data_IF_284803173208
#
_entry.id   IF_284803173208
#
_cell.length_a   1.000
_cell.length_b   1.000
_cell.length_c   1.000
_cell.angle_alpha   90.00
_cell.angle_beta   90.00
_cell.angle_gamma   90.00
#
_symmetry.space_group_name_H-M   'P 1'
#
loop_
_entity.id
_entity.type
_entity.pdbx_description
1 polymer ?
#
# COMPACT_ATOMS: atom_id res chain seq x y z
N UNK A 1 -3.43 34.36 -6.60
CA UNK A 1 -2.54 32.86 -6.21
C UNK A 1 -2.86 31.98 -7.12
N UNK A 2 -1.81 31.36 -7.91
CA UNK A 2 -2.05 30.49 -9.02
C UNK A 2 -2.34 29.36 -8.27
N UNK A 3 -3.66 28.51 -7.94
CA UNK A 3 -3.67 26.91 -8.09
C UNK A 3 -1.96 26.45 -8.46
N UNK A 4 -1.52 25.66 -7.54
CA UNK A 4 -0.18 24.75 -7.42
C UNK A 4 -0.58 24.00 -8.98
N UNK A 5 -0.03 23.80 -10.11
CA UNK A 5 -0.75 22.65 -11.29
C UNK A 5 -0.02 21.19 -10.69
N UNK A 6 -1.07 20.77 -10.97
CA UNK A 6 -1.19 19.10 -10.84
C UNK A 6 -0.92 18.77 -12.41
N UNK A 7 -0.10 17.86 -12.32
CA UNK A 7 0.41 17.53 -13.84
C UNK A 7 0.52 15.87 -13.73
N UNK A 8 -0.09 15.48 -15.51
CA UNK A 8 0.02 14.07 -15.68
C UNK A 8 1.36 13.63 -15.67
N UNK A 9 2.30 14.23 -15.18
CA UNK A 9 3.58 13.26 -14.80
C UNK A 9 4.04 13.46 -13.58
N UNK A 10 3.61 13.36 -12.37
CA UNK A 10 3.23 13.59 -11.05
C UNK A 10 2.48 12.43 -11.32
N UNK A 11 1.53 12.01 -11.78
CA UNK A 11 0.90 10.90 -11.74
C UNK A 11 1.90 9.59 -12.09
N UNK A 12 2.34 10.12 -13.19
CA UNK A 12 3.06 9.01 -13.57
C UNK A 12 4.44 9.32 -13.83
N UNK A 13 4.82 9.63 -12.24
CA UNK A 13 6.19 9.86 -11.74
C UNK A 13 7.19 8.55 -11.59
N UNK A 14 8.11 8.40 -12.22
CA UNK A 14 9.24 7.25 -12.47
C UNK A 14 10.37 7.91 -11.22
N UNK A 15 10.17 9.13 -11.08
CA UNK A 15 11.69 9.71 -10.06
C UNK A 15 11.13 9.96 -8.50
N UNK A 16 11.89 9.88 -7.82
CA UNK A 16 12.20 9.85 -6.58
C UNK A 16 11.24 11.10 -5.74
N UNK A 17 11.47 12.42 -6.16
CA UNK A 17 11.23 13.60 -5.82
C UNK A 17 9.46 13.76 -6.79
N UNK A 18 9.22 14.30 -5.93
CA UNK A 18 7.67 14.96 -6.12
C UNK A 18 8.11 16.21 -6.74
N UNK A 19 7.74 16.71 -7.95
CA UNK A 19 8.26 18.33 -8.04
C UNK A 19 6.86 19.39 -8.41
N UNK A 20 5.61 18.56 -8.02
CA UNK A 20 4.53 18.90 -8.02
C UNK A 20 4.11 20.10 -6.82
N UNK A 21 3.76 20.96 -7.34
CA UNK A 21 3.04 22.21 -6.34
C UNK A 21 1.55 22.05 -5.88
N UNK A 22 0.84 21.08 -6.32
CA UNK A 22 -0.51 20.73 -6.48
C UNK A 22 -1.05 19.82 -5.39
N UNK A 23 -0.38 18.74 -5.12
CA UNK A 23 -0.87 17.39 -4.54
C UNK A 23 -0.04 16.93 -3.37
N UNK A 24 1.14 17.81 -3.10
CA UNK A 24 1.81 17.29 -1.73
C UNK A 24 2.49 16.00 -1.95
N UNK A 25 2.71 15.22 -2.98
CA UNK A 25 3.24 13.69 -3.30
C UNK A 25 1.89 13.20 -2.87
N UNK A 26 0.42 13.05 -2.92
CA UNK A 26 -0.74 12.50 -2.77
C UNK A 26 -0.89 11.48 -4.07
N UNK A 27 -0.36 12.23 -4.90
CA UNK A 27 -1.01 11.20 -6.29
C UNK A 27 0.58 11.26 -6.67
N UNK A 28 1.85 10.81 -6.19
CA UNK A 28 2.47 10.94 -7.01
C UNK A 28 3.14 9.49 -7.38
N UNK A 29 2.54 9.29 -8.41
CA UNK A 29 3.16 8.12 -9.39
C UNK A 29 2.30 6.76 -9.49
N UNK A 30 1.53 6.54 -8.26
CA UNK A 30 0.04 5.54 -8.01
C UNK A 30 -0.57 5.70 -9.41
N UNK A 31 -1.70 6.46 -9.66
CA UNK A 31 -2.61 6.36 -10.86
C UNK A 31 -1.80 5.82 -12.04
N UNK A 32 -0.32 6.30 -12.48
CA UNK A 32 0.42 6.24 -13.19
C UNK A 32 0.82 4.49 -13.57
N UNK A 33 0.81 3.53 -12.03
CA UNK A 33 1.04 2.60 -11.98
C UNK A 33 0.06 1.59 -12.35
N UNK A 34 -0.89 2.22 -11.88
CA UNK A 34 -2.75 1.72 -11.86
C UNK A 34 -2.88 1.10 -13.51
N UNK A 35 -2.42 2.78 -14.58
CA UNK A 35 -2.93 2.70 -15.50
C UNK A 35 -2.09 1.73 -15.76
N UNK A 36 -0.91 1.47 -15.88
CA UNK A 36 -0.01 0.42 -16.64
C UNK A 36 -0.66 -0.90 -16.33
N UNK A 37 -0.88 -0.95 -14.77
CA UNK A 37 -1.66 -2.57 -14.63
C UNK A 37 -3.17 -3.09 -15.06
N UNK A 38 -3.59 -1.84 -15.37
CA UNK A 38 -5.00 -1.81 -16.22
C UNK A 38 -5.12 -1.92 -17.53
N UNK A 39 -3.84 -2.18 -18.97
CA UNK A 39 -3.51 -1.93 -19.57
C UNK A 39 -3.96 -3.09 -20.36
N UNK A 40 -5.53 -3.59 -20.82
CA UNK A 40 -5.80 -5.00 -21.47
C UNK A 40 -4.53 -5.59 -22.36
N UNK A 41 -3.66 -5.03 -23.02
CA UNK A 41 -2.75 -5.41 -24.00
C UNK A 41 -1.09 -5.76 -23.27
N UNK A 42 -1.27 -5.69 -21.76
CA UNK A 42 0.37 -5.91 -21.10
C UNK A 42 1.20 -5.07 -21.40
N UNK A 43 0.91 -4.34 -22.73
CA UNK A 43 2.77 -3.86 -23.22
C UNK A 43 3.23 -2.48 -22.45
N UNK A 44 2.30 -1.95 -21.79
CA UNK A 44 3.21 -0.83 -20.69
C UNK A 44 3.95 -1.71 -19.84
N UNK A 45 3.35 -3.19 -19.31
CA UNK A 45 3.84 -3.47 -18.16
C UNK A 45 4.98 -4.24 -18.53
N UNK A 46 4.67 -4.53 -19.74
CA UNK A 46 5.90 -5.44 -20.24
C UNK A 46 7.45 -4.47 -20.98
N UNK A 47 7.06 -3.49 -20.92
CA UNK A 47 8.09 -2.30 -21.25
C UNK A 47 8.26 -1.66 -19.85
N UNK A 48 7.56 -1.79 -18.78
CA UNK A 48 8.06 -0.78 -17.04
C UNK A 48 8.69 -2.19 -16.69
N UNK A 49 8.51 -3.73 -17.05
CA UNK A 49 9.27 -4.57 -16.85
C UNK A 49 10.49 -5.18 -17.24
N UNK A 50 10.71 -4.79 -18.23
CA UNK A 50 12.38 -4.98 -19.39
C UNK A 50 13.27 -3.86 -19.18
N UNK A 51 12.43 -2.44 -18.92
CA UNK A 51 13.51 -1.38 -18.15
C UNK A 51 13.65 -1.46 -16.83
N UNK A 52 13.01 -1.92 -15.70
CA UNK A 52 13.62 -2.64 -14.30
C UNK A 52 14.80 -3.46 -14.57
N UNK A 53 14.46 -4.61 -15.48
CA UNK A 53 14.99 -5.48 -15.55
C UNK A 53 16.63 -5.10 -16.23
N UNK A 54 16.76 -4.28 -17.39
CA UNK A 54 17.74 -3.89 -17.73
C UNK A 54 18.71 -2.96 -17.27
N UNK A 55 18.10 -1.83 -16.45
CA UNK A 55 18.19 -1.06 -15.26
C UNK A 55 19.37 -2.44 -14.38
N UNK A 56 18.88 -3.04 -13.47
CA UNK A 56 19.50 -4.06 -12.93
C UNK A 56 20.38 -3.95 -13.43
N UNK A 57 20.52 -5.26 -14.91
CA UNK A 57 21.55 -5.79 -14.86
C UNK A 57 23.18 -4.72 -14.94
N UNK A 58 22.42 -3.63 -15.67
CA UNK A 58 24.13 -2.64 -15.74
C UNK A 58 24.20 -1.95 -14.28
N UNK A 59 23.64 -2.40 -13.19
CA UNK A 59 24.22 -1.77 -11.98
C UNK A 59 24.71 -3.17 -10.95
N UNK A 60 23.94 -4.02 -10.97
CA UNK A 60 23.94 -5.24 -10.44
C UNK A 60 25.33 -5.54 -9.95
N UNK A 61 26.39 -5.36 -10.29
CA UNK A 61 27.88 -5.84 -9.85
C UNK A 61 28.41 -4.61 -9.34
N UNK A 62 27.78 -3.65 -9.45
CA UNK A 62 28.24 -2.00 -8.67
C UNK A 62 28.64 -1.69 -7.27
N UNK A 63 29.60 -2.32 -6.89
CA UNK A 63 29.60 -1.79 -4.99
C UNK A 63 30.72 -0.59 -5.01
N UNK A 64 30.35 -0.04 -3.73
CA UNK A 64 30.98 1.11 -3.54
C UNK A 64 32.45 0.14 -2.72
N UNK A 65 33.26 1.39 -1.92
CA UNK A 65 34.32 1.14 -1.11
C UNK A 65 34.59 0.00 -0.22
N UNK A 66 33.51 -0.14 0.30
CA UNK A 66 33.53 -1.13 1.65
C UNK A 66 32.66 -2.36 0.85
N UNK A 67 32.97 -2.63 -0.11
CA UNK A 67 31.97 -3.89 -1.01
C UNK A 67 30.89 -3.71 -0.74
N UNK A 68 30.18 -2.74 -0.20
CA UNK A 68 28.45 -2.65 -0.23
C UNK A 68 27.91 -2.28 -1.66
N UNK A 69 26.18 -2.79 -1.60
CA UNK A 69 25.60 -2.35 -2.88
C UNK A 69 25.46 -0.98 -3.22
N UNK A 70 25.96 0.12 -3.71
CA UNK A 70 25.93 1.66 -4.61
C UNK A 70 24.16 1.66 -4.41
N UNK A 71 24.24 2.89 -3.73
CA UNK A 71 23.03 3.72 -3.98
C UNK A 71 21.97 3.55 -5.55
N UNK A 72 22.89 3.27 -6.71
CA UNK A 72 22.57 3.07 -7.90
C UNK A 72 22.02 1.70 -8.02
N UNK A 73 22.69 0.46 -7.28
CA UNK A 73 22.30 -0.74 -7.25
C UNK A 73 20.60 -0.90 -7.09
N UNK A 74 20.89 -0.33 -5.66
CA UNK A 74 19.68 -0.26 -4.18
C UNK A 74 18.32 -0.06 -5.36
N UNK A 75 18.50 1.17 -5.91
CA UNK A 75 17.42 1.72 -6.66
C UNK A 75 16.74 1.24 -7.70
N UNK A 76 17.80 0.65 -8.57
CA UNK A 76 17.29 -0.72 -9.15
C UNK A 76 16.86 -1.85 -8.61
N UNK A 77 16.97 -2.12 -7.94
CA UNK A 77 16.36 -3.26 -7.30
C UNK A 77 15.23 -2.93 -7.13
N UNK A 78 14.88 -1.70 -6.52
CA UNK A 78 13.62 -1.04 -6.08
C UNK A 78 12.72 -0.78 -7.37
N UNK A 79 13.42 -0.51 -8.06
CA UNK A 79 12.86 -0.71 -9.35
C UNK A 79 12.00 -1.79 -9.93
N UNK A 80 12.90 -2.75 -9.72
CA UNK A 80 12.58 -4.05 -10.37
C UNK A 80 11.30 -4.94 -9.12
N UNK A 81 10.80 -4.15 -7.92
CA UNK A 81 10.51 -4.70 -7.11
C UNK A 81 9.14 -4.13 -7.54
N UNK A 82 9.63 -2.52 -7.43
CA UNK A 82 7.91 -1.75 -7.97
C UNK A 82 7.42 -1.99 -9.21
N UNK A 83 8.03 -2.19 -10.48
CA UNK A 83 7.35 -3.15 -11.56
C UNK A 83 6.67 -4.29 -11.29
N UNK A 84 7.33 -5.65 -10.31
CA UNK A 84 6.38 -6.86 -10.38
C UNK A 84 5.07 -6.96 -9.08
N UNK A 85 5.27 -5.35 -8.23
CA UNK A 85 4.30 -5.04 -7.80
C UNK A 85 3.04 -4.29 -8.53
N UNK A 86 3.47 -3.72 -9.92
CA UNK A 86 2.27 -3.53 -10.68
C UNK A 86 1.89 -4.58 -11.88
N UNK A 87 2.62 -5.70 -11.66
CA UNK A 87 2.23 -6.62 -12.13
C UNK A 87 1.74 -7.16 -11.65
N UNK A 88 1.64 -7.33 -9.86
CA UNK A 88 1.22 -8.03 -9.51
C UNK A 88 -0.81 -7.42 -9.55
N UNK A 89 -1.03 -6.04 -9.47
CA UNK A 89 -1.81 -5.29 -10.04
C UNK A 89 -2.69 -5.53 -11.58
N UNK A 90 -1.97 -5.75 -12.32
CA UNK A 90 -2.19 -6.08 -13.75
C UNK A 90 -3.09 -7.82 -13.39
N UNK A 91 -2.74 -9.04 -13.07
CA UNK A 91 -2.93 -10.03 -12.61
C UNK A 91 -4.34 -10.05 -11.67
N UNK A 92 -4.18 -9.16 -11.33
CA UNK A 92 -5.36 -9.35 -9.41
C UNK A 92 -6.19 -7.85 -9.58
N UNK A 93 -7.15 -8.31 -10.43
CA UNK A 93 -8.36 -7.34 -10.79
C UNK A 93 -8.80 -6.77 -9.32
N UNK A 94 -9.46 -7.75 -8.06
CA UNK A 94 -9.72 -7.22 -6.95
C UNK A 94 -8.88 -6.28 -5.94
N UNK A 95 -7.26 -6.53 -6.12
CA UNK A 95 -6.72 -6.08 -5.41
C UNK A 95 -6.35 -4.56 -6.17
N UNK A 96 -6.84 -4.03 -7.42
CA UNK A 96 -6.39 -3.31 -8.19
C UNK A 96 -7.66 -2.40 -7.61
N UNK A 97 -9.03 -2.64 -7.77
CA UNK A 97 -10.60 -1.70 -7.54
C UNK A 97 -10.53 -1.64 -6.15
N UNK A 98 -9.57 -2.37 -4.91
CA UNK A 98 -9.82 -2.03 -3.89
C UNK A 98 -8.49 -1.00 -3.16
N UNK A 99 -7.21 -0.39 -4.42
CA UNK A 99 -6.02 0.34 -4.30
C UNK A 99 -6.93 1.62 -4.90
N UNK A 100 -7.73 1.26 -5.99
CA UNK A 100 -8.68 2.29 -6.18
C UNK A 100 -9.38 3.21 -5.89
N UNK A 101 -9.79 2.41 -4.70
CA UNK A 101 -10.92 2.68 -3.77
C UNK A 101 -10.72 3.65 -2.83
N UNK A 102 -9.27 3.28 -2.45
CA UNK A 102 -8.85 3.33 -0.69
C UNK A 102 -7.73 4.88 -1.66
N UNK A 103 -7.07 4.74 -3.30
CA UNK A 103 -6.38 5.78 -3.32
C UNK A 103 -7.58 7.39 -3.89
N UNK A 104 -8.49 6.59 -4.37
CA UNK A 104 -9.71 7.92 -4.67
C UNK A 104 -9.76 8.82 -3.74
N UNK A 105 -9.91 9.06 -2.21
CA UNK A 105 -10.26 10.09 -1.42
C UNK A 105 -8.85 10.94 -1.88
N UNK A 106 -7.70 10.63 -1.89
CA UNK A 106 -6.39 11.55 -2.26
C UNK A 106 -6.28 12.03 -3.63
N UNK A 107 -7.50 12.36 -4.57
CA UNK A 107 -7.14 13.00 -5.81
C UNK A 107 -7.59 14.31 -5.26
N UNK A 108 -7.41 15.24 -6.13
CA UNK A 108 -7.76 16.62 -5.53
C UNK A 108 -8.47 17.21 -6.59
N UNK A 109 -8.84 16.54 -7.66
CA UNK A 109 -10.07 17.02 -8.53
C UNK A 109 -10.96 15.94 -8.83
N UNK A 110 -12.40 15.87 -9.13
CA UNK A 110 -12.96 14.91 -9.41
C UNK A 110 -12.35 14.10 -10.83
N UNK A 111 -12.17 12.78 -10.43
CA UNK A 111 -11.88 12.22 -11.60
C UNK A 111 -13.05 11.98 -12.46
N UNK A 112 -12.89 12.23 -14.02
CA UNK A 112 -14.04 11.87 -14.62
C UNK A 112 -14.34 10.61 -14.63
N UNK A 113 -15.09 9.56 -14.51
CA UNK A 113 -15.36 8.30 -15.25
C UNK A 113 -15.42 8.30 -16.57
N UNK A 114 -14.47 7.06 -16.62
CA UNK A 114 -13.92 6.68 -17.94
C UNK A 114 -15.09 6.36 -18.59
N UNK A 115 -15.52 7.01 -19.94
CA UNK A 115 -15.99 6.41 -20.68
C UNK A 115 -15.06 5.69 -21.49
N UNK A 116 -15.18 4.39 -21.50
CA UNK A 116 -14.25 4.05 -23.10
C UNK A 116 -14.65 4.25 -24.52
N UNK A 117 -13.66 4.76 -24.66
CA UNK A 117 -13.47 5.65 -26.09
C UNK A 117 -13.23 6.76 -26.64
N UNK A 118 -12.11 6.49 -26.00
CA UNK A 118 -10.76 6.92 -26.77
C UNK A 118 -10.52 8.85 -27.59
N UNK A 119 -10.95 9.28 -26.47
CA UNK A 119 -11.29 10.77 -26.59
C UNK A 119 -10.51 11.52 -25.27
N UNK A 120 -9.55 12.34 -25.41
CA UNK A 120 -9.47 13.45 -24.03
C UNK A 120 -10.44 14.36 -24.13
N UNK A 121 -11.21 14.17 -23.58
CA UNK A 121 -11.85 15.00 -23.26
C UNK A 121 -11.51 16.21 -21.55
N UNK A 122 -11.82 17.12 -21.28
CA UNK A 122 -11.42 18.23 -20.56
C UNK A 122 -12.18 17.56 -18.84
N UNK A 123 -11.33 17.57 -17.77
CA UNK A 123 -11.81 17.32 -16.69
C UNK A 123 -13.40 18.37 -16.51
N UNK A 124 -14.41 17.71 -16.14
CA UNK A 124 -15.77 18.16 -15.77
C UNK A 124 -15.19 18.75 -14.61
N UNK A 125 -15.67 20.04 -14.74
CA UNK A 125 -15.88 20.76 -13.40
C UNK A 125 -17.57 19.99 -12.23
N UNK A 126 -17.42 20.15 -11.03
CA UNK A 126 -18.45 20.25 -10.81
C UNK A 126 -19.27 21.12 -10.73
N UNK A 127 -20.72 20.42 -11.65
CA UNK A 127 -21.43 20.74 -12.28
C UNK A 127 -22.66 21.79 -11.26
N UNK A 128 -22.58 21.32 -9.94
CA UNK A 128 -23.29 21.87 -8.90
C UNK A 128 -23.23 21.93 -7.75
N UNK A 129 -22.86 23.30 -6.71
CA UNK A 129 -22.70 23.27 -5.59
C UNK A 129 -22.80 21.77 -4.76
N UNK A 130 -23.63 21.69 -4.96
CA UNK A 130 -24.34 20.10 -4.10
C UNK A 130 -22.59 19.06 -3.87
N UNK A 131 -22.44 18.77 -5.59
CA UNK A 131 -21.53 18.16 -5.88
C UNK A 131 -19.93 18.34 -5.67
N UNK A 132 -19.94 19.95 -5.31
CA UNK A 132 -18.55 20.47 -5.15
C UNK A 132 -18.47 20.00 -3.41
N UNK A 133 -19.81 20.03 -2.50
CA UNK A 133 -19.64 20.47 -1.03
C UNK A 133 -19.69 18.54 -1.22
N UNK A 134 -20.03 17.48 -1.86
CA UNK A 134 -19.76 15.90 -1.62
C UNK A 134 -18.46 15.68 -1.99
N UNK A 135 -17.64 16.46 -3.31
CA UNK A 135 -16.28 15.61 -3.14
C UNK A 135 -15.56 16.84 -2.09
N UNK A 136 -15.74 18.01 -1.83
CA UNK A 136 -14.88 18.65 -0.74
C UNK A 136 -15.07 17.31 0.47
N UNK A 137 -16.14 16.73 1.09
CA UNK A 137 -16.68 15.88 2.09
C UNK A 137 -15.61 14.76 1.79
N UNK A 138 -15.99 14.09 0.71
CA UNK A 138 -14.94 13.32 0.37
C UNK A 138 -13.86 12.83 0.08
N UNK A 139 -13.03 14.20 0.32
CA UNK A 139 -11.70 14.27 -0.46
C UNK A 139 -10.57 14.87 0.53
N UNK A 140 -9.36 14.24 1.10
CA UNK A 140 -8.54 14.98 1.67
C UNK A 140 -8.03 16.02 1.64
N UNK A 141 -7.47 16.19 0.42
CA UNK A 141 -6.66 17.27 0.08
C UNK A 141 -7.86 18.68 -0.17
N UNK A 142 -9.27 18.91 -0.52
CA UNK A 142 -10.10 19.76 -0.74
C UNK A 142 -10.49 19.97 0.52
N UNK A 143 -10.54 19.09 1.47
CA UNK A 143 -11.39 18.86 2.94
C UNK A 143 -10.30 20.21 3.63
N UNK A 144 -8.71 19.61 3.90
CA UNK A 144 -7.49 20.48 4.21
C UNK A 144 -7.87 21.74 4.07
N UNK A 145 -8.09 22.12 2.46
CA UNK A 145 -8.10 23.72 2.15
C UNK A 145 -9.52 24.03 2.52
N UNK A 146 -10.68 23.30 2.79
CA UNK A 146 -11.69 23.95 3.54
C UNK A 146 -11.49 24.39 4.97
N UNK A 147 -11.14 23.50 5.55
CA UNK A 147 -10.71 23.48 7.48
C UNK A 147 -9.53 24.57 7.73
N UNK A 148 -8.40 24.68 6.81
CA UNK A 148 -7.13 25.19 7.30
C UNK A 148 -6.92 26.89 6.40
N UNK A 149 -7.93 26.53 5.33
CA UNK A 149 -6.96 27.58 4.45
C UNK A 149 -6.18 27.11 3.69
N UNK A 150 -6.24 27.71 1.97
CA UNK A 150 -5.44 27.02 1.21
C UNK A 150 -3.74 27.57 1.74
N UNK A 151 -3.48 29.03 2.21
CA UNK A 151 -2.19 29.02 2.23
C UNK A 151 -1.47 28.32 3.48
N UNK A 152 -2.08 27.75 4.23
CA UNK A 152 -1.48 26.85 4.78
C UNK A 152 -1.31 25.41 5.11
N UNK A 153 -2.24 24.88 3.79
CA UNK A 153 -2.08 23.84 3.23
C UNK A 153 -1.16 23.81 2.20
N UNK A 154 -1.11 24.79 1.17
CA UNK A 154 -0.05 24.72 0.84
C UNK A 154 1.65 24.60 0.89
N UNK A 155 1.79 25.70 2.37
CA UNK A 155 2.78 25.25 3.21
C UNK A 155 3.08 23.88 3.57
N UNK A 156 2.07 23.07 4.22
CA UNK A 156 1.96 21.73 4.62
C UNK A 156 2.65 21.15 3.06
N UNK A 157 1.82 21.32 2.07
CA UNK A 157 2.11 20.37 1.04
C UNK A 157 3.38 20.61 0.94
N UNK A 158 4.44 21.49 0.83
CA UNK A 158 5.52 21.93 0.44
C UNK A 158 6.39 20.63 1.14
N UNK A 159 6.25 20.85 2.63
CA UNK A 159 6.95 19.82 3.84
C UNK A 159 6.74 19.01 3.21
N UNK A 160 5.25 17.74 3.18
CA UNK A 160 5.16 16.79 3.07
C UNK A 160 5.86 16.15 2.32
N UNK A 161 6.32 16.68 0.78
CA UNK A 161 6.83 16.42 -0.38
C UNK A 161 8.05 16.26 0.62
N UNK A 162 8.75 17.22 0.95
CA UNK A 162 10.37 17.01 1.82
C UNK A 162 10.14 15.70 2.56
N UNK A 163 9.43 15.84 3.27
CA UNK A 163 9.18 14.22 4.41
C UNK A 163 8.47 13.04 4.14
N UNK A 164 7.91 12.75 2.64
CA UNK A 164 7.40 11.64 2.39
C UNK A 164 6.10 11.51 2.79
N UNK A 165 5.27 12.71 3.35
CA UNK A 165 4.63 12.13 4.72
C UNK A 165 3.56 11.76 4.26
N UNK A 166 3.10 10.97 2.73
CA UNK A 166 1.88 10.53 2.80
C UNK A 166 2.25 8.64 2.58
N UNK A 167 3.19 8.49 1.67
CA UNK A 167 4.10 7.32 2.28
C UNK A 167 4.30 6.97 3.35
N UNK A 168 4.75 7.90 4.08
CA UNK A 168 4.80 7.25 5.63
C UNK A 168 4.08 7.05 6.34
N UNK A 169 3.03 8.30 6.14
CA UNK A 169 1.55 7.77 6.55
C UNK A 169 0.79 6.60 6.37
N UNK A 170 0.87 5.80 5.14
CA UNK A 170 -0.20 4.96 4.15
C UNK A 170 0.88 3.33 5.31
N UNK A 171 2.44 3.85 5.65
CA UNK A 171 2.66 2.62 6.02
C UNK A 171 3.01 2.34 7.66
N UNK A 172 2.95 3.52 8.26
CA UNK A 172 2.30 3.53 9.77
C UNK A 172 1.15 2.86 9.92
N UNK A 173 0.13 3.57 9.35
CA UNK A 173 -1.15 3.17 8.96
C UNK A 173 -1.32 1.53 8.85
N UNK A 174 -0.74 0.83 7.72
CA UNK A 174 -0.74 -0.61 7.82
C UNK A 174 0.28 -1.10 9.04
N UNK A 175 1.39 -0.81 9.72
CA UNK A 175 1.78 -0.81 10.61
C UNK A 175 0.87 -1.33 12.28
N UNK A 176 -0.11 0.06 11.84
CA UNK A 176 -1.51 0.10 13.39
C UNK A 176 -2.50 -0.60 13.26
N UNK A 177 -2.56 -0.90 11.42
CA UNK A 177 -3.57 -2.38 11.18
C UNK A 177 -3.06 -3.68 11.72
N UNK A 178 -1.85 -3.92 11.22
CA UNK A 178 -1.10 -5.14 11.80
C UNK A 178 -0.79 -5.96 13.69
N UNK A 179 -0.48 -4.56 13.84
CA UNK A 179 -1.14 -4.82 14.77
C UNK A 179 -1.59 -4.56 16.21
N UNK A 180 -2.87 -4.26 15.52
CA UNK A 180 -4.53 -4.68 15.85
C UNK A 180 -4.71 -5.71 16.03
N UNK A 181 -4.72 -6.31 14.50
CA UNK A 181 -4.84 -7.84 14.57
C UNK A 181 -4.22 -8.76 14.84
N UNK A 182 -2.72 -8.15 14.74
CA UNK A 182 -2.49 -9.54 16.38
C UNK A 182 -2.98 -9.28 17.96
N UNK A 183 -3.59 -8.45 18.23
CA UNK A 183 -3.75 -7.89 19.55
C UNK A 183 -5.40 -8.57 19.57
N UNK A 184 -6.19 -8.46 18.10
CA UNK A 184 -7.72 -8.89 18.02
C UNK A 184 -7.84 -10.45 18.33
N UNK A 185 -6.38 -10.78 17.51
CA UNK A 185 -6.37 -12.68 17.43
C UNK A 185 -5.75 -12.61 18.90
N UNK A 186 -5.27 -12.45 20.07
CA UNK A 186 -4.72 -12.50 21.10
C UNK A 186 -6.48 -12.61 22.60
N UNK A 187 -6.90 -11.38 22.24
CA UNK A 187 -8.02 -11.63 22.29
C UNK A 187 -9.35 -12.77 22.32
N UNK A 188 -9.02 -13.18 21.11
CA UNK A 188 -9.91 -14.14 20.82
C UNK A 188 -9.47 -15.51 21.41
N UNK A 189 -8.31 -15.99 21.38
CA UNK A 189 -7.35 -16.98 21.81
C UNK A 189 -7.67 -16.72 23.77
N UNK A 190 -7.45 -15.78 23.85
CA UNK A 190 -7.98 -15.72 25.68
C UNK A 190 -9.20 -15.67 25.87
N UNK A 191 -10.43 -15.13 25.32
CA UNK A 191 -11.78 -15.64 25.18
C UNK A 191 -11.76 -16.99 25.69
N UNK A 192 -11.45 -17.48 24.59
CA UNK A 192 -10.94 -19.32 24.54
C UNK A 192 -10.50 -20.29 25.72
N UNK A 193 -9.21 -19.49 26.08
CA UNK A 193 -8.56 -20.47 26.95
C UNK A 193 -9.42 -20.30 28.37
N UNK A 194 -10.50 -19.03 28.55
CA UNK A 194 -10.69 -18.45 30.08
C UNK A 194 -12.37 -20.02 29.53
N UNK A 195 -12.39 -19.44 28.72
CA UNK A 195 -13.86 -20.83 28.23
C UNK A 195 -13.86 -22.06 28.45
N UNK A 196 -12.25 -22.69 28.21
CA UNK A 196 -11.86 -24.16 28.07
C UNK A 196 -11.38 -24.40 29.33
N UNK A 197 -10.45 -23.48 29.75
CA UNK A 197 -9.88 -23.89 31.29
C UNK A 197 -10.48 -24.65 32.43
N UNK A 198 -10.02 -25.80 32.71
CA UNK A 198 -10.34 -27.03 33.85
C UNK A 198 -10.31 -25.74 35.15
N UNK A 199 -10.13 -24.78 35.32
CA UNK A 199 -9.76 -24.14 36.69
C UNK A 199 -10.01 -22.87 36.50
N UNK A 200 -10.97 -22.51 35.92
CA UNK A 200 -11.90 -21.12 35.77
C UNK A 200 -13.16 -21.29 36.95
N UNK A 201 -13.71 -20.17 37.31
CA UNK A 201 -14.77 -20.47 38.14
C UNK A 201 -16.06 -20.49 37.40
N UNK A 202 -16.43 -21.59 36.60
CA UNK A 202 -17.36 -21.89 36.09
C UNK A 202 -18.84 -22.64 36.98
N UNK A 203 -19.79 -22.16 36.23
CA UNK A 203 -21.15 -22.62 36.76
C UNK A 203 -20.77 -24.90 36.55
N UNK A 204 -21.51 -25.29 37.94
CA UNK A 204 -21.31 -26.79 37.64
C UNK A 204 -21.59 -27.10 35.79
N UNK A 205 -23.04 -26.26 35.66
CA UNK A 205 -22.90 -27.35 34.37
C UNK A 205 -22.28 -26.87 33.42
N UNK A 206 -21.20 -25.85 33.14
CA UNK A 206 -19.92 -26.00 32.57
C UNK A 206 -19.19 -26.97 31.84
N UNK A 207 -19.01 -28.26 32.71
CA UNK A 207 -18.62 -28.93 32.86
C UNK A 207 -19.12 -29.77 31.65
N UNK A 208 -20.59 -30.22 31.17
CA UNK A 208 -21.50 -30.69 30.24
C UNK A 208 -21.05 -29.81 28.98
N UNK A 209 -20.28 -28.71 29.18
CA UNK A 209 -19.74 -27.56 27.92
C UNK A 209 -18.56 -28.20 26.98
N UNK A 210 -17.62 -28.51 28.03
CA UNK A 210 -16.04 -28.83 27.54
C UNK A 210 -16.27 -30.00 26.49
N UNK A 211 -16.70 -31.08 26.50
CA UNK A 211 -16.55 -31.58 25.39
C UNK A 211 -16.84 -31.61 24.08
N UNK A 212 -16.88 -29.72 24.18
CA UNK A 212 -17.82 -29.54 22.80
C UNK A 212 -16.88 -28.13 22.53
N UNK A 213 -15.54 -28.79 23.11
CA UNK A 213 -14.62 -27.39 22.49
C UNK A 213 -14.75 -26.63 21.01
N UNK A 214 -14.51 -27.65 20.04
CA UNK A 214 -14.64 -27.10 18.45
C UNK A 214 -15.90 -26.09 18.89
N UNK A 215 -17.28 -25.81 19.32
CA UNK A 215 -18.32 -25.65 19.30
C UNK A 215 -17.72 -24.18 20.05
N UNK A 216 -17.32 -24.25 21.16
CA UNK A 216 -16.93 -22.68 21.84
C UNK A 216 -15.98 -21.94 21.28
N UNK A 217 -15.03 -22.47 20.60
CA UNK A 217 -14.03 -21.31 19.37
C UNK A 217 -14.72 -21.07 18.76
N UNK A 218 -15.65 -22.41 17.59
CA UNK A 218 -16.05 -21.58 17.02
C UNK A 218 -17.45 -20.28 17.18
N UNK A 219 -17.91 -20.07 18.21
CA UNK A 219 -18.83 -19.46 18.87
C UNK A 219 -18.02 -18.14 19.26
N UNK A 220 -16.91 -18.04 20.24
CA UNK A 220 -16.52 -17.10 20.06
C UNK A 220 -15.48 -16.43 19.18
N UNK A 221 -15.26 -17.08 17.70
CA UNK A 221 -14.93 -16.57 16.52
C UNK A 221 -16.24 -15.90 16.16
N UNK A 222 -17.61 -16.67 16.04
CA UNK A 222 -18.83 -15.60 15.57
C UNK A 222 -19.23 -14.50 16.73
N UNK A 223 -18.72 -14.44 17.39
CA UNK A 223 -19.24 -13.38 18.72
C UNK A 223 -18.48 -12.14 18.23
N UNK A 224 -17.00 -12.63 17.96
CA UNK A 224 -16.11 -11.37 17.55
C UNK A 224 -16.29 -10.70 15.94
N UNK A 225 -17.05 -11.59 15.06
CA UNK A 225 -17.67 -11.62 14.01
C UNK A 225 -18.63 -10.14 14.63
N UNK A 226 -19.40 -10.79 14.66
CA UNK A 226 -20.96 -10.37 14.55
C UNK A 226 -21.04 -9.07 15.78
N UNK A 227 -20.42 -8.42 17.01
CA UNK A 227 -20.64 -7.97 17.66
C UNK A 227 -20.37 -7.00 17.84
N UNK A 228 -19.16 -6.47 16.64
CA UNK A 228 -19.04 -4.96 16.17
C UNK A 228 -20.10 -4.56 15.56
N UNK A 229 -20.93 -5.58 14.38
CA UNK A 229 -21.73 -4.92 13.80
C UNK A 229 -23.03 -4.67 14.38
N UNK A 230 -23.41 -5.74 15.29
CA UNK A 230 -24.53 -5.11 15.67
C UNK A 230 -24.43 -3.60 16.58
N UNK A 231 -23.09 -3.61 17.24
CA UNK A 231 -22.87 -1.68 17.73
C UNK A 231 -22.68 -0.72 16.29
N UNK A 232 -23.37 -1.33 15.43
CA UNK A 232 -22.91 -0.24 13.89
C UNK A 232 -21.73 0.02 13.58
N UNK A 233 -20.65 -0.88 14.02
CA UNK A 233 -19.23 -0.97 13.77
C UNK A 233 -18.91 -1.85 12.29
N UNK A 234 -17.97 -1.38 11.92
CA UNK A 234 -17.15 -2.55 10.45
C UNK A 234 -16.72 -3.77 11.11
N UNK A 235 -17.25 -4.95 10.22
CA UNK A 235 -16.56 -6.40 10.72
C UNK A 235 -14.99 -5.62 10.95
N UNK A 236 -14.59 -6.53 11.81
CA UNK A 236 -12.77 -6.15 11.93
C UNK A 236 -12.03 -6.66 11.08
N UNK A 237 -12.26 -8.02 10.23
CA UNK A 237 -11.97 -8.72 9.50
C UNK A 237 -12.10 -7.25 7.71
N UNK A 238 -13.13 -6.79 7.52
CA UNK A 238 -13.21 -5.52 6.65
C UNK A 238 -12.19 -4.17 7.16
N UNK A 239 -11.63 -4.63 7.75
CA UNK A 239 -10.79 -3.30 7.80
C UNK A 239 -9.68 -3.86 8.01
N UNK A 240 -9.14 -4.95 8.25
CA UNK A 240 -7.90 -5.98 8.04
C UNK A 240 -7.51 -6.12 6.75
N UNK A 241 -8.93 -6.25 5.90
CA UNK A 241 -8.87 -6.17 4.26
C UNK A 241 -7.90 -4.78 3.79
N UNK A 242 -8.11 -3.87 4.35
CA UNK A 242 -7.26 -2.59 4.06
C UNK A 242 -5.87 -2.60 3.72
N UNK A 243 -5.46 -3.65 4.28
CA UNK A 243 -4.10 -3.56 4.69
C UNK A 243 -3.25 -4.03 3.75
N UNK A 244 -3.60 -4.86 2.72
CA UNK A 244 -2.86 -5.40 1.23
C UNK A 244 -3.08 -3.96 0.50
N UNK A 245 -3.87 -3.32 0.13
CA UNK A 245 -4.23 -2.46 -1.04
C UNK A 245 -3.39 -1.14 -0.14
N UNK A 246 -3.43 -0.89 0.76
CA UNK A 246 -2.84 0.34 1.78
C UNK A 246 -0.87 0.53 1.65
N UNK A 247 -1.20 -1.23 1.74
CA UNK A 247 0.94 -1.55 1.29
C UNK A 247 1.12 -1.56 -0.17
N UNK A 248 0.55 -1.90 -0.96
CA UNK A 248 0.75 -1.43 -2.44
C UNK A 248 0.67 -0.13 -2.65
N UNK A 249 -0.32 1.19 -2.00
CA UNK A 249 -0.37 1.91 -1.94
C UNK A 249 0.88 2.91 -2.01
N UNK A 250 1.29 2.92 -0.82
CA UNK A 250 2.55 3.41 -0.07
C UNK A 250 3.61 2.95 -0.85
N UNK A 251 4.11 1.93 -1.72
CA UNK A 251 4.85 1.41 -1.93
C UNK A 251 5.07 2.32 -3.53
N UNK A 252 3.81 2.37 -4.17
CA UNK A 252 3.59 3.05 -5.05
C UNK A 252 3.76 4.63 -5.42
N UNK A 253 3.34 5.33 -4.24
CA UNK A 253 3.55 6.63 -3.73
C UNK A 253 5.16 6.58 -3.81
N UNK A 254 5.86 5.69 -2.85
CA UNK A 254 7.30 6.20 -2.42
C UNK A 254 7.98 5.85 -3.93
N UNK A 255 8.37 6.33 -4.59
CA UNK A 255 9.50 6.34 -5.32
C UNK A 255 10.90 6.24 -5.31
N UNK A 256 11.81 5.80 -4.35
CA UNK A 256 12.74 5.15 -3.69
C UNK A 256 12.65 4.82 -2.36
N UNK A 257 12.27 3.54 -1.93
CA UNK A 257 12.04 2.80 -0.94
C UNK A 257 12.99 2.67 -0.42
N UNK A 258 14.46 2.93 -1.23
CA UNK A 258 15.86 3.35 -0.51
C UNK A 258 16.05 3.32 0.86
N UNK A 259 15.59 4.73 0.53
CA UNK A 259 15.72 6.04 1.50
C UNK A 259 14.39 5.87 2.49
N UNK A 260 13.74 4.93 2.39
CA UNK A 260 12.48 5.11 3.38
C UNK A 260 11.90 3.89 4.37
N UNK A 261 12.50 3.34 5.08
CA UNK A 261 13.05 2.02 6.29
C UNK A 261 11.23 2.16 6.40
N UNK A 262 10.19 2.90 6.68
CA UNK A 262 9.08 2.26 7.33
C UNK A 262 8.10 1.77 6.13
N UNK A 263 8.44 2.53 4.65
CA UNK A 263 7.78 1.87 3.72
C UNK A 263 8.18 0.53 3.25
N UNK A 264 10.07 0.51 3.40
CA UNK A 264 10.58 -1.14 3.36
C UNK A 264 9.76 -1.69 3.99
N UNK A 265 9.95 -1.56 5.65
CA UNK A 265 9.44 -2.75 6.57
C UNK A 265 7.99 -2.92 6.80
N UNK A 266 7.19 -2.20 6.49
CA UNK A 266 5.55 -2.46 6.59
C UNK A 266 5.20 -2.54 5.47
N UNK A 267 5.90 -2.61 4.09
CA UNK A 267 4.91 -2.53 3.07
C UNK A 267 5.46 -3.38 2.33
N UNK A 268 6.74 -2.90 1.46
CA UNK A 268 7.60 -3.75 0.81
C UNK A 268 7.80 -5.13 1.14
N UNK A 269 8.56 -5.00 2.38
CA UNK A 269 8.98 -6.57 2.76
C UNK A 269 7.79 -7.44 2.97
N UNK A 270 6.58 -6.89 3.52
CA UNK A 270 5.65 -7.74 3.67
C UNK A 270 5.15 -8.39 2.34
N UNK A 271 5.02 -7.28 1.47
CA UNK A 271 4.60 -8.07 -0.36
C UNK A 271 5.39 -8.76 -0.91
N UNK A 272 6.60 -8.40 -1.03
CA UNK A 272 7.76 -9.56 -1.17
C UNK A 272 7.80 -10.72 -0.19
N UNK A 273 7.58 -11.15 0.48
CA UNK A 273 7.72 -12.07 1.51
C UNK A 273 6.52 -12.61 1.25
N UNK A 274 5.55 -12.46 1.42
CA UNK A 274 4.29 -13.29 1.85
C UNK A 274 3.47 -13.04 0.90
N UNK A 275 3.52 -12.17 -0.36
CA UNK A 275 2.70 -12.07 -1.64
C UNK A 275 3.09 -13.32 -3.01
N UNK A 276 3.15 -14.56 -1.93
CA UNK A 276 4.61 -15.39 -2.29
C UNK A 276 4.18 -16.09 -3.80
N UNK A 277 3.14 -16.21 -4.06
CA UNK A 277 2.29 -16.47 -5.42
C UNK A 277 2.09 -15.63 -6.72
N UNK A 278 3.01 -14.33 -6.28
CA UNK A 278 2.46 -13.19 -7.19
C UNK A 278 3.78 -12.40 -7.54
N UNK A 279 5.30 -12.60 -6.74
CA UNK A 279 6.11 -11.32 -6.91
C UNK A 279 7.21 -12.80 -7.51
N UNK A 280 7.60 -12.22 -8.49
CA UNK A 280 9.24 -13.31 -9.65
C UNK A 280 9.84 -13.03 -8.16
N UNK A 281 11.09 -14.53 -8.23
CA UNK A 281 12.37 -14.78 -7.38
C UNK A 281 13.12 -14.26 -7.48
N UNK A 282 13.41 -13.70 -8.85
CA UNK A 282 14.49 -13.13 -9.38
C UNK A 282 14.35 -11.86 -8.18
N UNK A 283 13.10 -11.30 -8.13
CA UNK A 283 13.14 -9.97 -7.60
C UNK A 283 13.54 -9.95 -6.05
N UNK A 284 13.06 -11.01 -5.56
CA UNK A 284 13.29 -11.06 -4.39
C UNK A 284 14.63 -11.65 -4.26
N UNK A 285 15.58 -12.26 -4.65
CA UNK A 285 16.96 -12.34 -4.77
C UNK A 285 17.85 -10.74 -5.00
N UNK A 286 17.31 -10.31 -5.90
CA UNK A 286 18.05 -8.47 -5.97
C UNK A 286 17.77 -8.14 -4.63
N UNK A 287 16.39 -8.05 -4.18
CA UNK A 287 16.36 -7.46 -2.67
C UNK A 287 17.28 -7.84 -1.37
N UNK A 288 17.53 -9.38 -1.46
CA UNK A 288 18.24 -9.32 -1.13
C UNK A 288 19.67 -9.42 -0.96
N UNK A 289 20.28 -8.79 -2.52
CA UNK A 289 21.68 -9.05 -3.07
C UNK A 289 21.67 -7.17 -2.25
N UNK A 290 20.75 -6.50 -2.07
CA UNK A 290 20.49 -5.03 -1.80
C UNK A 290 20.49 -4.46 -0.51
N UNK A 291 19.89 -5.46 0.39
CA UNK A 291 19.50 -5.48 1.54
C UNK A 291 19.56 -6.59 2.18
N UNK A 292 21.09 -7.35 2.83
CA UNK A 292 21.20 -8.66 2.97
C UNK A 292 20.57 -8.53 4.89
N UNK A 293 20.63 -7.37 5.38
CA UNK A 293 19.99 -7.68 7.24
C UNK A 293 18.64 -7.17 6.84
N UNK A 294 18.23 -7.09 6.29
CA UNK A 294 16.75 -6.94 5.97
C UNK A 294 16.03 -7.80 5.12
N UNK A 295 16.64 -9.58 4.91
CA UNK A 295 16.44 -10.50 3.91
C UNK A 295 17.92 -11.38 3.96
N UNK A 296 17.97 -11.86 5.45
CA UNK A 296 19.06 -12.92 5.65
C UNK A 296 18.42 -14.17 5.15
N UNK A 297 20.13 -14.90 4.49
CA UNK A 297 19.66 -15.96 3.64
C UNK A 297 19.37 -16.16 2.00
N UNK A 298 18.80 -14.85 2.06
CA UNK A 298 18.95 -14.55 0.60
C UNK A 298 19.80 -14.11 -0.73
N UNK A 299 21.02 -13.51 0.08
CA UNK A 299 22.12 -12.80 -0.56
C UNK A 299 23.14 -13.91 -0.90
N UNK A 300 23.12 -15.42 -0.70
CA UNK A 300 24.24 -15.87 -0.55
C UNK A 300 24.48 -17.31 -1.78
N UNK A 301 23.41 -17.01 -2.51
CA UNK A 301 23.26 -17.89 -3.60
C UNK A 301 24.26 -17.27 -5.36
N UNK A 302 25.04 -17.82 -4.71
CA UNK A 302 26.70 -17.62 -6.29
C UNK A 302 25.79 -16.47 -7.61
N UNK A 303 26.26 -15.59 -7.43
CA UNK A 303 26.67 -14.45 -8.65
C UNK A 303 27.63 -15.50 -9.77
N UNK A 304 27.02 -16.46 -10.35
CA UNK A 304 28.14 -17.01 -11.64
C UNK A 304 27.63 -18.43 -11.62
N UNK A 305 26.46 -19.18 -12.54
CA UNK A 305 27.42 -19.91 -13.07
C UNK A 305 25.80 -20.36 -14.33
N UNK A 306 25.57 -19.54 -15.37
CA UNK A 306 24.87 -20.09 -16.46
C UNK A 306 23.88 -18.78 -17.29
#
# INVERSE_FOLDING_TARGET
>A
MGEGRHSINCENATQPKCVCKGCGGAEHGWPGAVRIASDPSGRKLTELVRAADKQWEGLARIRDADGEPTGKARRAAIKGALAAVTAWLHRDGDLRGQLEAIGEPLHRKPQDERRDGGGRRPRRRPRTPEEEREFVEAHVLPRLVKEFGTSRVAEFQARAVEAHFWCELFAQTVRALDEYRGLYERAKRFVVDALTAGNAPHSPLWASILPYQHMVHWAVDLVFELLPRAAGLPATEDVFELIWPTRVLACLMCKDPSEHPAVREYCLNPILRWGQARVREEVRQRMGWTFPDEWPGLGSGEAGAA
#
